data_IF_668303281388
#
_entry.id   IF_668303281388
#
_cell.length_a   1.000
_cell.length_b   1.000
_cell.length_c   1.000
_cell.angle_alpha   90.00
_cell.angle_beta   90.00
_cell.angle_gamma   90.00
#
_symmetry.space_group_name_H-M   'P 1'
#
loop_
_entity.id
_entity.type
_entity.pdbx_description
1 polymer ?
#
# COMPACT_ATOMS: atom_id res chain seq x y z
N UNK A 1 -9.00 -7.40 15.62
CA UNK A 1 -8.49 -7.94 14.76
C UNK A 1 -6.97 -8.14 14.23
N UNK A 2 -6.99 -9.36 14.20
CA UNK A 2 -5.00 -9.06 13.76
C UNK A 2 -4.51 -9.81 12.63
N UNK A 3 -3.95 -9.17 11.94
CA UNK A 3 -3.41 -9.20 10.75
C UNK A 3 -2.40 -10.41 10.87
N UNK A 4 -2.24 -11.45 11.17
CA UNK A 4 -1.18 -12.33 11.16
C UNK A 4 -0.59 -13.15 9.77
N UNK A 5 0.24 -12.13 9.59
CA UNK A 5 1.48 -12.66 8.40
C UNK A 5 1.93 -13.80 8.51
N UNK A 6 2.02 -14.60 9.10
CA UNK A 6 2.41 -16.15 9.55
C UNK A 6 1.61 -17.72 9.46
N UNK A 7 1.61 -17.56 7.98
CA UNK A 7 1.62 -18.70 7.64
C UNK A 7 3.24 -19.42 7.05
N UNK A 8 4.01 -20.12 7.96
CA UNK A 8 5.04 -20.57 7.67
C UNK A 8 5.13 -21.56 6.29
N UNK A 9 6.10 -21.18 4.87
CA UNK A 9 6.29 -22.03 4.01
C UNK A 9 7.32 -22.12 4.27
N UNK A 10 7.74 -23.86 4.49
CA UNK A 10 8.95 -24.27 4.87
C UNK A 10 9.76 -24.53 3.14
N UNK A 11 10.72 -23.98 3.38
CA UNK A 11 11.70 -23.64 1.97
C UNK A 11 12.92 -24.59 2.17
N UNK A 12 12.67 -25.81 1.80
CA UNK A 12 13.61 -26.72 1.30
C UNK A 12 12.79 -27.88 0.21
N UNK A 13 13.57 -27.51 -1.34
CA UNK A 13 13.29 -28.86 -2.28
C UNK A 13 12.04 -28.27 -3.41
N UNK A 14 12.10 -27.09 -3.78
CA UNK A 14 10.97 -26.43 -4.69
C UNK A 14 12.27 -26.30 -5.62
N UNK A 15 11.67 -26.72 -7.48
CA UNK A 15 13.06 -25.95 -7.98
C UNK A 15 12.35 -24.46 -8.35
N UNK A 16 13.21 -23.63 -8.93
CA UNK A 16 12.80 -22.29 -8.78
C UNK A 16 12.00 -21.90 -10.06
N UNK A 17 11.00 -22.59 -11.60
CA UNK A 17 10.67 -22.04 -12.32
C UNK A 17 9.03 -22.63 -12.67
N UNK A 18 8.17 -22.66 -11.87
CA UNK A 18 6.67 -22.95 -12.39
C UNK A 18 5.80 -23.25 -11.36
N UNK A 19 5.75 -22.45 -9.90
CA UNK A 19 5.12 -22.58 -9.01
C UNK A 19 3.96 -21.11 -9.39
N UNK A 20 2.79 -20.85 -9.61
CA UNK A 20 1.99 -20.02 -10.02
C UNK A 20 1.88 -19.23 -8.72
N UNK A 21 2.13 -19.65 -7.55
CA UNK A 21 2.28 -19.32 -6.11
C UNK A 21 3.90 -18.09 -6.04
N UNK A 22 4.27 -18.17 -6.62
CA UNK A 22 5.69 -17.16 -6.77
C UNK A 22 5.62 -15.83 -7.56
N UNK A 23 4.33 -15.66 -8.75
CA UNK A 23 4.22 -14.49 -9.13
C UNK A 23 3.64 -13.43 -7.97
N UNK A 24 4.04 -13.40 -6.98
CA UNK A 24 3.92 -12.37 -5.64
C UNK A 24 4.52 -10.84 -6.45
N UNK A 25 3.16 -10.10 -6.28
CA UNK A 25 3.54 -8.75 -6.58
C UNK A 25 4.57 -8.76 -8.27
N UNK A 26 4.83 -9.17 -8.79
CA UNK A 26 5.63 -9.09 -10.05
C UNK A 26 4.98 -8.29 -11.19
N UNK A 27 3.58 -7.68 -10.66
CA UNK A 27 3.31 -6.48 -11.81
C UNK A 27 3.61 -5.70 -10.98
N UNK A 28 4.14 -5.15 -10.35
CA UNK A 28 4.68 -3.78 -9.92
C UNK A 28 5.97 -3.75 -9.60
N UNK A 29 6.89 -4.67 -9.55
CA UNK A 29 8.19 -4.69 -8.58
C UNK A 29 8.88 -5.73 -9.64
N UNK A 30 10.20 -5.73 -10.23
CA UNK A 30 10.74 -6.49 -10.50
C UNK A 30 11.57 -7.35 -9.45
N UNK A 31 11.97 -8.48 -10.32
CA UNK A 31 12.10 -10.07 -9.48
C UNK A 31 13.42 -9.82 -8.50
N UNK A 32 14.21 -8.91 -8.74
CA UNK A 32 15.81 -8.77 -8.18
C UNK A 32 14.74 -8.06 -6.76
N UNK A 33 13.96 -6.96 -6.74
CA UNK A 33 13.54 -5.96 -5.53
C UNK A 33 12.70 -6.79 -4.96
N UNK A 34 11.74 -8.59 -5.35
CA UNK A 34 10.94 -8.71 -4.49
C UNK A 34 11.40 -9.47 -3.41
N UNK A 35 12.27 -10.21 -3.30
CA UNK A 35 12.74 -10.85 -1.78
C UNK A 35 13.90 -9.37 -1.26
N UNK A 36 13.65 -8.58 -1.45
CA UNK A 36 14.77 -7.86 -1.09
C UNK A 36 13.63 -6.19 -0.57
N UNK A 37 13.02 -5.73 -1.04
CA UNK A 37 12.28 -4.81 -1.16
C UNK A 37 10.80 -4.68 -0.65
N UNK A 38 10.19 -5.44 -1.28
CA UNK A 38 8.77 -5.55 -0.86
C UNK A 38 8.25 -6.10 0.08
N UNK A 39 9.01 -7.44 0.46
CA UNK A 39 8.74 -8.09 2.12
C UNK A 39 9.56 -7.44 3.08
N UNK A 40 10.67 -6.99 2.99
CA UNK A 40 11.18 -6.38 3.85
C UNK A 40 9.99 -4.49 4.56
N UNK A 41 9.46 -4.22 3.45
CA UNK A 41 9.09 -3.26 3.97
C UNK A 41 7.31 -3.19 4.27
N UNK A 42 6.41 -4.66 3.85
CA UNK A 42 5.72 -5.35 4.54
C UNK A 42 5.80 -5.83 5.83
N UNK A 43 6.97 -6.63 6.22
CA UNK A 43 6.84 -6.73 7.46
C UNK A 43 7.91 -5.50 8.10
N UNK A 44 7.97 -4.46 7.54
CA UNK A 44 8.23 -3.07 8.61
C UNK A 44 6.94 -3.21 8.78
N UNK A 45 6.21 -3.08 7.99
CA UNK A 45 4.58 -1.94 8.54
C UNK A 45 3.79 -3.05 9.22
N UNK A 46 4.20 -4.80 9.07
CA UNK A 46 3.44 -5.69 9.65
C UNK A 46 3.56 -5.35 11.11
N UNK A 47 4.68 -5.78 11.34
CA UNK A 47 5.83 -5.74 12.59
C UNK A 47 4.97 -4.84 13.52
N UNK A 48 4.93 -4.07 13.13
CA UNK A 48 3.99 -2.62 13.54
C UNK A 48 2.58 -2.61 14.15
N UNK A 49 2.40 -2.92 13.00
CA UNK A 49 0.66 -3.03 13.49
C UNK A 49 0.01 -3.75 14.59
N UNK A 50 -0.59 -2.75 15.53
CA UNK A 50 -1.47 -3.33 16.38
C UNK A 50 -2.68 -3.04 16.44
N UNK A 51 -3.90 -3.65 16.14
CA UNK A 51 -5.04 -3.10 15.94
C UNK A 51 -5.60 -2.31 17.61
N UNK A 52 -6.05 -1.27 17.66
CA UNK A 52 -6.70 -0.15 17.93
C UNK A 52 -7.35 -1.37 19.33
N UNK A 53 -7.15 -1.37 21.42
CA UNK A 53 -7.67 -1.75 21.91
C UNK A 53 -8.98 -1.17 22.18
N UNK A 54 -9.53 -2.31 21.77
CA UNK A 54 -11.50 -2.44 22.14
C UNK A 54 -11.11 -2.29 23.50
N UNK A 55 -12.10 -1.13 23.91
CA UNK A 55 -12.14 -0.38 25.44
C UNK A 55 -11.15 0.97 25.98
N UNK A 56 -10.34 1.66 25.28
CA UNK A 56 -9.06 2.69 25.96
C UNK A 56 -10.61 3.80 26.02
N UNK A 57 -10.72 4.48 27.10
CA UNK A 57 -11.86 4.89 27.69
C UNK A 57 -11.22 6.66 27.21
N UNK A 58 -10.51 7.05 26.10
CA UNK A 58 -10.15 8.07 25.60
C UNK A 58 -11.29 8.47 23.76
N UNK A 59 -12.49 9.64 24.43
CA UNK A 59 -13.16 9.85 23.20
C UNK A 59 -12.04 11.32 22.13
N UNK A 60 -12.19 10.53 20.92
CA UNK A 60 -11.02 11.92 20.67
C UNK A 60 -9.59 11.83 20.60
N UNK A 61 -9.05 10.69 21.34
CA UNK A 61 -7.60 10.99 21.54
C UNK A 61 -7.44 9.99 20.02
N UNK A 62 -6.25 10.11 19.57
CA UNK A 62 -5.91 9.14 18.22
C UNK A 62 -5.49 7.74 19.15
N UNK A 63 -6.05 6.93 17.78
CA UNK A 63 -5.56 5.35 18.00
C UNK A 63 -3.55 5.53 17.87
N UNK A 64 -3.31 5.77 19.65
CA UNK A 64 -1.95 5.56 19.62
C UNK A 64 -1.53 4.71 19.34
N UNK A 65 -1.18 3.99 18.06
CA UNK A 65 -0.20 3.13 17.56
C UNK A 65 0.95 2.84 18.34
N UNK A 66 1.07 2.37 19.64
CA UNK A 66 2.37 1.41 20.03
C UNK A 66 3.24 0.81 19.37
N UNK A 67 3.43 1.35 17.91
CA UNK A 67 4.30 0.31 17.45
C UNK A 67 5.51 0.58 18.55
N UNK A 68 6.52 -0.61 18.89
CA UNK A 68 7.30 -0.78 19.91
C UNK A 68 8.55 0.47 19.54
N UNK A 69 8.53 1.34 18.58
CA UNK A 69 9.41 2.15 17.96
C UNK A 69 9.28 2.91 17.14
N UNK A 70 7.29 3.20 16.70
CA UNK A 70 7.01 4.61 16.22
C UNK A 70 5.61 4.87 16.91
N UNK A 71 5.40 5.98 16.93
CA UNK A 71 4.08 6.75 17.73
C UNK A 71 3.60 7.37 16.49
N UNK A 72 2.87 6.55 15.59
CA UNK A 72 1.95 7.29 14.63
C UNK A 72 0.76 7.61 15.18
N UNK A 73 0.65 9.16 15.10
CA UNK A 73 -0.60 9.39 16.10
C UNK A 73 -1.45 9.52 15.00
N UNK A 74 -2.75 8.71 14.77
CA UNK A 74 -3.64 8.69 13.85
C UNK A 74 -4.34 9.77 14.64
N UNK A 75 -5.17 10.32 13.77
CA UNK A 75 -5.99 11.39 13.82
C UNK A 75 -6.99 12.39 12.84
N UNK A 76 -8.09 12.43 13.58
CA UNK A 76 -9.12 13.05 12.63
C UNK A 76 -9.40 14.30 12.69
N UNK A 77 -8.50 14.66 13.94
CA UNK A 77 -8.52 16.32 13.50
C UNK A 77 -8.39 16.84 12.41
N UNK A 78 -9.48 18.58 12.65
CA UNK A 78 -9.61 19.36 11.02
C UNK A 78 -8.00 19.75 10.88
N UNK A 79 -7.32 19.62 9.47
CA UNK A 79 -6.35 19.85 8.69
C UNK A 79 -6.52 21.04 7.46
N UNK A 80 -5.98 21.73 7.62
CA UNK A 80 -6.27 22.72 6.21
C UNK A 80 -6.01 22.15 5.06
N UNK A 81 -4.99 21.05 5.41
CA UNK A 81 -4.51 20.00 4.24
C UNK A 81 -5.53 19.36 3.78
N UNK A 82 -6.60 18.42 4.53
CA UNK A 82 -7.65 17.61 3.75
C UNK A 82 -8.65 18.24 3.38
N UNK A 83 -8.63 19.77 3.58
CA UNK A 83 -9.50 20.81 3.00
C UNK A 83 -9.07 22.01 1.85
N UNK A 84 -7.96 21.75 1.28
CA UNK A 84 -7.58 22.69 0.28
C UNK A 84 -7.87 22.31 -1.30
N UNK A 85 -8.44 23.26 -1.43
CA UNK A 85 -9.15 23.15 -2.80
C UNK A 85 -8.50 22.65 -4.11
N UNK A 86 -8.70 21.48 -4.55
CA UNK A 86 -8.24 20.63 -5.67
C UNK A 86 -7.13 19.29 -4.86
N UNK A 87 -7.08 19.23 -3.95
CA UNK A 87 -6.74 17.77 -3.25
C UNK A 87 -7.53 17.40 -1.95
N UNK A 88 -8.56 16.53 -2.57
CA UNK A 88 -9.27 15.62 -1.70
C UNK A 88 -8.45 14.56 -1.22
N UNK A 89 -7.28 14.64 0.00
CA UNK A 89 -6.69 13.85 0.38
C UNK A 89 -7.09 12.63 1.70
N UNK A 90 -7.42 11.28 1.19
CA UNK A 90 -8.01 10.71 2.03
C UNK A 90 -7.33 10.73 3.51
N UNK A 91 -5.98 10.52 3.71
CA UNK A 91 -4.82 10.15 4.09
C UNK A 91 -3.91 10.92 3.86
N UNK A 92 -3.68 11.62 5.24
CA UNK A 92 -1.91 12.39 4.89
C UNK A 92 -0.69 11.78 6.12
N UNK A 93 0.38 11.64 5.44
CA UNK A 93 1.45 11.12 6.16
C UNK A 93 2.79 11.84 6.63
N UNK A 94 3.12 11.96 7.07
CA UNK A 94 4.43 13.30 7.42
C UNK A 94 5.76 11.87 7.21
N UNK A 95 6.49 12.47 6.35
CA UNK A 95 7.40 11.46 5.60
C UNK A 95 8.80 12.03 6.66
N UNK A 96 8.63 12.64 7.13
CA UNK A 96 10.27 13.26 8.29
C UNK A 96 10.53 11.77 9.61
N UNK A 97 11.36 11.53 9.48
CA UNK A 97 12.19 11.36 10.49
C UNK A 97 11.89 11.57 12.02
N UNK A 98 11.54 10.77 12.75
CA UNK A 98 11.75 11.17 14.24
C UNK A 98 12.32 11.75 15.26
N UNK A 99 12.46 13.40 15.34
CA UNK A 99 13.16 13.81 16.12
C UNK A 99 13.23 15.22 16.76
N UNK A 100 13.49 15.22 17.93
CA UNK A 100 13.76 16.19 18.81
C UNK A 100 12.11 16.56 19.41
N UNK A 101 12.00 15.29 19.58
CA UNK A 101 9.92 15.34 20.21
C UNK A 101 9.35 15.53 18.83
N UNK A 102 9.78 15.79 17.77
CA UNK A 102 9.31 15.73 16.45
C UNK A 102 8.22 14.05 16.44
N UNK A 103 7.38 14.02 16.41
CA UNK A 103 6.59 12.37 16.45
C UNK A 103 5.48 12.44 14.88
N UNK A 104 6.09 11.26 14.09
CA UNK A 104 5.57 11.34 12.36
C UNK A 104 3.91 11.11 12.72
N UNK A 105 2.99 11.92 11.79
CA UNK A 105 2.06 11.36 12.23
C UNK A 105 1.30 10.78 11.02
N UNK A 106 0.25 10.27 10.82
CA UNK A 106 -0.96 9.95 9.98
C UNK A 106 -2.38 10.00 10.20
N UNK A 107 -2.53 11.49 9.04
CA UNK A 107 -3.83 12.05 9.41
C UNK A 107 -4.86 11.37 8.45
N UNK A 108 -6.16 10.99 8.88
CA UNK A 108 -7.46 10.73 8.78
C UNK A 108 -8.35 11.85 8.21
N UNK A 109 -8.42 11.85 6.86
CA UNK A 109 -9.21 13.27 6.59
C UNK A 109 -10.74 13.04 6.36
N UNK A 110 -11.96 13.95 6.55
CA UNK A 110 -13.41 13.29 6.62
C UNK A 110 -13.33 12.38 5.35
N UNK A 111 -13.27 12.64 3.80
CA UNK A 111 -13.18 11.91 2.72
C UNK A 111 -12.75 10.41 3.31
N UNK A 112 -12.07 9.99 3.87
CA UNK A 112 -11.59 8.45 4.08
C UNK A 112 -12.81 7.95 4.51
N UNK A 113 -14.02 8.33 5.48
CA UNK A 113 -15.25 7.96 5.78
C UNK A 113 -16.04 8.80 5.59
N UNK A 114 -16.04 8.74 4.05
CA UNK A 114 -17.65 9.08 3.25
C UNK A 114 -17.62 7.88 2.82
N UNK A 115 -18.99 7.25 3.24
CA UNK A 115 -19.60 6.06 2.40
C UNK A 115 -19.96 6.14 1.19
N UNK A 116 -19.86 6.77 0.64
CA UNK A 116 -19.89 7.52 -1.13
C UNK A 116 -18.76 7.30 -1.79
N UNK A 117 -17.57 7.32 -1.16
CA UNK A 117 -15.94 7.10 -1.26
C UNK A 117 -15.55 5.61 -2.23
N UNK A 118 -15.13 5.41 -3.18
CA UNK A 118 -15.23 4.32 -3.56
C UNK A 118 -13.96 3.56 -3.02
N UNK A 119 -12.91 4.61 -3.13
CA UNK A 119 -11.54 3.93 -2.50
C UNK A 119 -11.85 3.26 -0.99
N UNK A 120 -12.20 3.91 -0.24
CA UNK A 120 -12.32 3.61 1.61
C UNK A 120 -13.52 3.30 1.57
N UNK A 121 -14.74 3.25 1.78
CA UNK A 121 -16.07 2.86 2.11
C UNK A 121 -16.23 1.24 2.23
N UNK A 122 -15.33 0.77 1.89
CA UNK A 122 -15.35 -0.93 2.16
C UNK A 122 -14.06 -1.47 2.81
N UNK A 123 -14.35 -2.22 3.55
CA UNK A 123 -13.46 -3.05 4.16
C UNK A 123 -13.09 -4.37 3.76
N UNK A 124 -12.19 -5.82 3.85
CA UNK A 124 -12.25 -6.90 3.49
C UNK A 124 -13.64 -7.71 4.14
N UNK A 125 -13.83 -7.37 4.88
CA UNK A 125 -15.66 -7.80 5.35
C UNK A 125 -16.94 -7.41 4.86
N UNK A 126 -16.97 -6.35 4.14
CA UNK A 126 -17.81 -6.18 3.25
C UNK A 126 -18.42 -6.54 2.37
N UNK A 127 -17.97 -8.26 2.07
CA UNK A 127 -18.24 -8.92 1.32
C UNK A 127 -17.83 -10.17 1.27
N UNK A 128 -18.48 -11.34 1.31
CA UNK A 128 -17.84 -12.70 1.53
C UNK A 128 -16.93 -12.91 0.07
N UNK A 129 -16.06 -13.80 0.29
CA UNK A 129 -15.60 -14.41 -0.72
C UNK A 129 -15.74 -16.27 -1.47
N UNK A 130 -17.07 -15.36 -1.73
CA UNK A 130 -17.62 -16.43 -2.77
C UNK A 130 -17.24 -16.91 -3.81
N UNK A 131 -16.76 -18.44 -4.18
CA UNK A 131 -16.01 -18.65 -5.32
C UNK A 131 -16.81 -19.06 -6.72
N UNK A 132 -16.93 -18.78 -7.58
CA UNK A 132 -17.59 -18.68 -8.90
C UNK A 132 -19.10 -17.95 -8.74
N UNK A 133 -19.09 -16.87 -7.69
CA UNK A 133 -20.36 -15.83 -7.36
C UNK A 133 -21.52 -15.77 -8.22
N UNK A 134 -22.92 -16.15 -8.42
CA UNK A 134 -23.79 -15.48 -9.74
C UNK A 134 -23.36 -14.63 -9.80
N UNK A 135 -23.69 -14.06 -11.00
CA UNK A 135 -23.84 -12.51 -11.69
C UNK A 135 -24.02 -11.14 -10.28
N UNK A 136 -25.23 -11.29 -10.01
CA UNK A 136 -26.05 -10.79 -8.54
C UNK A 136 -25.77 -11.30 -7.27
N UNK A 137 -24.85 -12.16 -6.88
CA UNK A 137 -24.58 -12.40 -5.57
C UNK A 137 -23.43 -11.39 -5.10
N UNK A 138 -23.63 -10.73 -3.84
CA UNK A 138 -22.78 -9.89 -3.29
C UNK A 138 -21.31 -10.85 -2.71
N UNK A 139 -20.30 -10.75 -3.51
CA UNK A 139 -18.92 -11.29 -3.25
C UNK A 139 -18.27 -10.17 -3.94
N UNK A 140 -16.48 -10.44 -2.85
CA UNK A 140 -15.51 -10.28 -4.02
C UNK A 140 -15.02 -10.84 -4.63
N UNK A 141 -15.33 -11.98 -5.43
CA UNK A 141 -14.89 -12.84 -6.19
C UNK A 141 -15.32 -12.63 -7.55
N UNK A 142 -16.56 -11.21 -7.41
CA UNK A 142 -17.69 -11.39 -9.02
C UNK A 142 -16.77 -11.60 -10.56
N UNK A 143 -17.40 -12.35 -11.42
CA UNK A 143 -16.58 -11.91 -12.41
C UNK A 143 -16.65 -10.78 -13.03
N UNK A 144 -15.42 -10.09 -13.78
CA UNK A 144 -15.38 -9.15 -14.65
C UNK A 144 -14.82 -8.40 -14.05
N UNK A 145 -14.69 -8.37 -12.44
CA UNK A 145 -14.43 -7.13 -11.58
C UNK A 145 -13.08 -6.82 -12.02
N UNK A 146 -12.79 -5.05 -12.19
CA UNK A 146 -11.89 -4.41 -12.13
C UNK A 146 -10.92 -4.14 -10.68
N UNK A 147 -9.57 -3.42 -10.67
CA UNK A 147 -8.72 -3.59 -9.71
C UNK A 147 -9.61 -2.61 -8.74
N UNK A 148 -9.87 -1.38 -9.54
CA UNK A 148 -11.16 -0.15 -8.85
C UNK A 148 -12.06 -0.89 -7.59
N UNK A 149 -12.33 -2.22 -8.21
CA UNK A 149 -13.67 -2.82 -7.61
C UNK A 149 -12.80 -3.50 -5.81
N UNK A 150 -11.76 -3.24 -6.14
CA UNK A 150 -10.90 -4.43 -4.78
C UNK A 150 -10.78 -3.18 -4.04
N UNK A 151 -10.40 -1.38 -4.38
CA UNK A 151 -10.13 -1.13 -3.16
C UNK A 151 -10.82 -0.96 -2.22
N UNK A 152 -9.64 -0.98 -0.88
CA UNK A 152 -10.64 -1.30 0.39
C UNK A 152 -9.78 -0.40 1.30
N UNK A 153 -10.75 0.66 2.38
CA UNK A 153 -9.69 1.52 3.38
C UNK A 153 -7.98 1.03 3.51
N UNK A 154 -7.94 -0.37 4.04
CA UNK A 154 -7.08 -0.99 3.63
C UNK A 154 -5.87 -0.66 2.80
N UNK A 155 -5.98 -0.63 1.70
CA UNK A 155 -5.10 -0.36 0.72
C UNK A 155 -4.49 0.80 0.74
N UNK A 156 -5.51 2.10 1.21
CA UNK A 156 -5.03 3.56 1.83
C UNK A 156 -3.88 3.49 2.82
N UNK A 157 -4.72 2.69 3.54
CA UNK A 157 -3.77 2.92 4.85
C UNK A 157 -2.38 2.56 4.42
N UNK A 158 -2.26 0.88 3.51
CA UNK A 158 -0.99 0.51 3.18
C UNK A 158 -0.29 1.65 2.45
N UNK A 159 -0.55 2.36 1.51
CA UNK A 159 -0.02 3.38 0.85
C UNK A 159 0.52 4.46 1.84
N UNK A 160 -0.61 5.27 2.62
CA UNK A 160 0.15 6.05 3.43
C UNK A 160 1.58 5.49 4.54
N UNK A 161 0.84 4.08 5.02
CA UNK A 161 2.20 3.69 5.91
C UNK A 161 3.86 3.92 5.01
N UNK A 162 3.27 2.81 4.00
CA UNK A 162 5.01 3.14 3.02
C UNK A 162 5.63 4.66 2.80
N UNK A 163 4.78 5.47 3.36
CA UNK A 163 5.37 6.85 3.37
C UNK A 163 6.92 7.48 4.36
N UNK A 164 5.81 6.63 5.45
CA UNK A 164 6.67 6.90 6.98
C UNK A 164 8.31 6.46 6.20
N UNK A 165 8.77 7.54 6.96
CA UNK A 165 10.98 7.45 6.69
C UNK A 165 10.46 6.10 7.56
N UNK A 166 10.58 5.95 8.43
CA UNK A 166 11.21 4.72 9.15
C UNK A 166 10.70 3.40 8.54
N UNK A 167 9.41 3.22 8.62
CA UNK A 167 9.25 2.15 7.52
C UNK A 167 10.19 1.92 6.34
N UNK A 168 10.18 2.92 5.45
CA UNK A 168 11.59 2.83 4.38
C UNK A 168 12.79 2.28 4.71
N UNK A 169 13.07 3.06 5.89
CA UNK A 169 14.73 2.59 7.10
C UNK A 169 14.72 1.31 7.22
N UNK A 170 13.97 0.57 7.66
CA UNK A 170 13.51 -0.69 7.98
C UNK A 170 13.63 -1.68 6.71
N UNK A 171 12.78 -1.20 5.34
CA UNK A 171 12.85 -1.93 4.31
C UNK A 171 13.94 -1.33 3.89
N UNK A 172 14.91 -0.72 4.00
CA UNK A 172 16.33 -0.73 3.51
C UNK A 172 16.37 0.18 2.45
N UNK A 173 15.38 1.16 2.32
CA UNK A 173 14.98 2.17 1.31
C UNK A 173 16.28 3.02 1.57
N UNK A 174 17.31 3.14 0.68
CA UNK A 174 17.92 4.83 0.26
C UNK A 174 17.55 6.02 0.62
N UNK A 175 18.09 6.99 1.56
CA UNK A 175 17.71 8.57 1.61
C UNK A 175 17.67 8.98 0.08
N UNK A 176 16.48 9.77 0.23
CA UNK A 176 16.39 10.52 -1.44
C UNK A 176 15.95 12.23 -0.83
N UNK A 177 15.40 12.77 -1.60
CA UNK A 177 14.74 14.25 -1.51
C UNK A 177 13.60 14.27 -1.68
N UNK A 178 12.53 14.56 -0.73
CA UNK A 178 11.37 14.70 -1.34
C UNK A 178 11.04 16.16 -2.12
N UNK A 179 11.74 17.04 -1.74
CA UNK A 179 12.00 17.93 -2.30
C UNK A 179 11.38 19.35 -1.36
N UNK A 180 10.19 19.25 -0.86
CA UNK A 180 9.72 20.37 0.08
C UNK A 180 9.63 19.62 1.44
N UNK A 181 10.03 18.46 1.82
CA UNK A 181 10.18 17.88 2.86
C UNK A 181 11.06 17.56 3.10
N UNK A 182 12.75 17.67 2.29
CA UNK A 182 13.73 17.35 2.99
C UNK A 182 13.99 15.65 2.57
N UNK A 183 15.30 15.23 3.10
CA UNK A 183 15.72 13.99 3.38
C UNK A 183 14.80 12.99 3.99
N UNK A 184 14.11 11.92 3.15
CA UNK A 184 13.34 10.72 3.71
C UNK A 184 13.74 9.52 2.82
N UNK A 185 13.46 8.78 3.77
CA UNK A 185 13.64 7.18 2.88
C UNK A 185 11.78 6.62 2.99
N UNK A 186 11.09 7.17 3.47
CA UNK A 186 9.48 6.91 2.71
C UNK A 186 9.40 6.75 1.57
N UNK A 187 8.51 5.86 0.56
CA UNK A 187 7.98 6.76 -0.70
C UNK A 187 7.17 7.67 -1.26
N UNK A 188 7.19 8.10 -2.56
CA UNK A 188 6.67 8.73 -2.95
C UNK A 188 4.79 8.46 -3.91
N UNK A 189 4.63 9.61 -4.24
CA UNK A 189 3.08 9.38 -4.55
C UNK A 189 3.42 9.89 -6.33
N UNK A 190 4.59 8.56 -6.94
CA UNK A 190 4.75 8.58 -8.78
C UNK A 190 3.76 9.04 -9.50
N UNK A 191 2.42 8.76 -8.90
CA UNK A 191 1.08 9.07 -10.26
C UNK A 191 1.05 11.10 -10.42
N UNK A 192 1.36 11.49 -9.79
CA UNK A 192 1.54 12.96 -9.26
C UNK A 192 2.68 13.76 -9.98
N UNK A 193 3.61 12.94 -10.25
CA UNK A 193 5.36 13.74 -10.41
C UNK A 193 5.50 12.98 -12.00
N UNK A 194 5.01 12.29 -12.45
CA UNK A 194 5.71 10.97 -14.09
C UNK A 194 5.23 11.31 -14.98
N UNK A 195 3.96 12.27 -15.44
CA UNK A 195 3.45 12.06 -16.62
C UNK A 195 2.45 10.42 -17.00
N UNK A 196 2.54 9.63 -15.94
CA UNK A 196 1.99 8.62 -16.07
C UNK A 196 0.13 8.68 -16.00
N UNK A 197 -0.61 7.57 -16.28
CA UNK A 197 -1.95 7.68 -15.39
C UNK A 197 -2.43 8.65 -14.08
N UNK A 198 -3.77 9.01 -14.33
CA UNK A 198 -3.97 9.68 -13.27
C UNK A 198 -4.49 9.01 -12.05
N UNK A 199 -4.86 7.61 -12.56
CA UNK A 199 -5.56 6.21 -11.75
C UNK A 199 -4.28 5.23 -10.74
N UNK A 200 -3.74 5.50 -9.74
CA UNK A 200 -2.39 5.41 -9.44
C UNK A 200 -2.08 3.68 -9.36
N UNK A 201 -3.37 2.89 -9.15
CA UNK A 201 -2.64 1.52 -9.61
C UNK A 201 -1.86 1.21 -11.33
N UNK A 202 -2.89 2.12 -11.92
CA UNK A 202 -1.80 1.97 -13.55
C UNK A 202 -1.32 3.07 -13.68
N UNK A 203 -0.90 4.01 -12.51
CA UNK A 203 0.62 4.44 -12.73
C UNK A 203 1.34 3.53 -12.08
N UNK A 204 1.63 2.83 -11.21
CA UNK A 204 2.45 1.78 -10.74
C UNK A 204 2.85 0.79 -11.46
N UNK A 205 1.80 0.21 -12.29
CA UNK A 205 2.22 -0.53 -13.25
C UNK A 205 2.70 0.05 -14.40
N UNK A 206 2.44 0.95 -14.88
CA UNK A 206 3.25 1.66 -16.22
C UNK A 206 4.68 2.49 -16.04
N UNK A 207 5.04 2.42 -14.38
CA UNK A 207 6.15 2.62 -13.84
C UNK A 207 6.91 0.99 -13.97
N UNK A 208 6.56 0.28 -13.51
CA UNK A 208 6.90 -1.21 -13.84
C UNK A 208 6.97 -1.50 -15.19
N UNK A 209 6.45 -1.13 -15.89
CA UNK A 209 6.72 -1.73 -17.41
C UNK A 209 7.77 -1.27 -18.43
N UNK A 210 7.75 0.24 -17.91
CA UNK A 210 9.13 1.24 -17.86
C UNK A 210 10.35 0.63 -17.54
N UNK A 211 10.44 0.65 -16.71
CA UNK A 211 11.89 -0.27 -16.05
C UNK A 211 11.78 -1.57 -16.24
N UNK A 212 11.20 -2.87 -17.43
CA UNK A 212 11.15 -3.66 -17.77
C UNK A 212 11.59 -3.52 -19.15
N UNK A 213 11.36 -2.47 -20.06
CA UNK A 213 11.39 -2.42 -21.27
C UNK A 213 12.82 -1.54 -21.32
N UNK A 214 13.30 -0.77 -19.97
CA UNK A 214 14.57 -0.15 -19.90
C UNK A 214 15.61 -1.41 -19.87
N UNK A 215 15.77 -2.19 -18.86
CA UNK A 215 16.36 -3.52 -18.88
C UNK A 215 16.07 -4.18 -19.99
N UNK A 216 15.67 -4.57 -20.85
CA UNK A 216 15.42 -5.51 -21.98
C UNK A 216 16.01 -5.14 -23.17
N UNK A 217 16.15 -3.33 -23.28
CA UNK A 217 16.26 -2.60 -24.18
C UNK A 217 17.82 -2.35 -23.67
N UNK A 218 18.67 -2.28 -22.57
CA UNK A 218 19.63 -1.80 -21.90
C UNK A 218 19.82 -0.18 -21.89
N UNK A 219 18.77 0.38 -22.06
CA UNK A 219 18.74 2.11 -21.89
C UNK A 219 18.07 2.35 -20.80
N UNK A 220 18.65 3.80 -20.00
CA UNK A 220 18.59 4.18 -18.75
C UNK A 220 16.96 4.07 -18.37
N UNK A 221 16.86 3.63 -16.73
CA UNK A 221 15.45 3.52 -16.41
C UNK A 221 14.56 4.61 -16.00
N UNK A 222 13.54 4.54 -16.12
CA UNK A 222 12.70 5.87 -15.57
C UNK A 222 13.63 6.72 -14.18
N UNK A 223 12.76 7.57 -13.82
CA UNK A 223 13.38 8.49 -12.72
C UNK A 223 13.39 7.85 -11.69
N UNK A 224 12.63 7.77 -10.84
CA UNK A 224 11.75 6.93 -9.87
C UNK A 224 12.22 5.41 -9.91
N UNK A 225 12.81 4.49 -8.87
CA UNK A 225 13.22 3.63 -9.13
C UNK A 225 11.41 3.05 -8.08
N UNK A 226 11.05 1.82 -8.72
CA UNK A 226 10.05 1.36 -8.34
C UNK A 226 9.15 1.19 -6.62
N UNK A 227 10.52 0.85 -6.27
CA UNK A 227 10.51 0.87 -4.96
C UNK A 227 10.28 1.75 -3.61
N UNK A 228 10.19 2.88 -4.63
CA UNK A 228 10.27 4.15 -4.37
C UNK A 228 8.63 4.84 -4.54
N UNK A 229 7.88 3.87 -5.17
CA UNK A 229 5.84 4.09 -5.29
C UNK A 229 5.25 3.76 -4.61
N UNK A 230 4.77 4.31 -3.01
CA UNK A 230 3.55 4.28 -2.66
C UNK A 230 2.54 3.06 -2.88
N UNK A 231 1.93 3.40 -4.16
CA UNK A 231 0.73 2.77 -4.99
C UNK A 231 1.45 1.47 -5.42
N UNK A 232 2.57 1.50 -5.55
CA UNK A 232 3.17 -0.16 -5.83
C UNK A 232 3.16 -1.27 -4.58
N UNK A 233 3.38 -0.94 -3.63
CA UNK A 233 3.14 -1.52 -2.17
C UNK A 233 1.91 -2.02 -2.03
N UNK A 234 0.68 -0.81 -2.44
CA UNK A 234 -0.29 -1.01 -1.40
C UNK A 234 -1.06 -1.65 -2.77
N UNK A 235 -1.11 -1.33 -4.07
CA UNK A 235 -1.64 -2.12 -5.35
C UNK A 235 -1.33 -3.42 -5.42
N UNK A 236 0.04 -3.90 -5.00
CA UNK A 236 0.71 -5.34 -5.33
C UNK A 236 -0.04 -5.97 -3.99
N UNK A 237 0.22 -5.67 -2.76
CA UNK A 237 -0.88 -6.35 -1.98
C UNK A 237 -2.14 -6.42 -1.80
N UNK A 238 -2.98 -5.59 -2.24
CA UNK A 238 -4.48 -5.55 -2.69
C UNK A 238 -4.55 -6.65 -4.09
N UNK A 239 -3.75 -6.82 -5.00
CA UNK A 239 -4.11 -7.93 -5.76
C UNK A 239 -3.51 -8.99 -5.42
N UNK A 240 -2.51 -9.37 -4.73
CA UNK A 240 -2.03 -10.27 -4.37
C UNK A 240 -3.10 -10.90 -3.52
N UNK A 241 -3.75 -9.95 -2.51
CA UNK A 241 -4.45 -10.99 -1.68
C UNK A 241 -6.07 -11.11 -2.42
N UNK A 242 -6.71 -10.54 -3.37
CA UNK A 242 -8.10 -10.62 -4.24
C UNK A 242 -7.16 -11.75 -5.36
N UNK A 243 -6.30 -11.75 -5.85
CA UNK A 243 -5.87 -13.01 -6.70
C UNK A 243 -5.93 -14.24 -5.76
N UNK A 244 -5.48 -14.44 -4.80
CA UNK A 244 -5.31 -15.37 -3.99
C UNK A 244 -6.97 -15.84 -3.08
N UNK A 245 -6.87 -15.10 -2.77
CA UNK A 245 -8.70 -15.16 -2.27
C UNK A 245 -9.84 -15.96 -2.87
N UNK A 246 -9.72 -15.24 -4.42
CA UNK A 246 -10.66 -15.63 -5.29
C UNK A 246 -9.98 -15.97 -6.42
N UNK A 247 -9.10 -16.80 -6.37
CA UNK A 247 -8.15 -18.08 -7.12
C UNK A 247 -8.61 -16.98 -9.02
N UNK A 248 -8.17 -15.86 -9.30
CA UNK A 248 -8.17 -15.03 -10.39
C UNK A 248 -7.00 -15.10 -10.94
N UNK A 249 -7.09 -15.48 -11.93
CA UNK A 249 -5.61 -15.55 -12.59
C UNK A 249 -4.99 -13.66 -13.26
N UNK A 250 -6.28 -12.70 -13.17
CA UNK A 250 -5.61 -11.58 -13.07
C UNK A 250 -6.65 -10.81 -12.99
N UNK A 251 -6.15 -9.76 -12.05
CA UNK A 251 -7.53 -9.03 -11.63
C UNK A 251 -7.90 -6.97 -12.41
N UNK A 252 -6.51 -7.08 -13.50
CA UNK A 252 -6.86 -6.20 -14.17
C UNK A 252 -6.82 -6.85 -15.48
N UNK A 253 -7.93 -6.25 -16.40
CA UNK A 253 -8.34 -6.80 -17.71
C UNK A 253 -7.09 -6.34 -18.55
N UNK A 254 -7.23 -7.16 -19.46
CA UNK A 254 -5.98 -7.01 -20.47
C UNK A 254 -6.38 -5.70 -20.99
#
# INVERSE_FOLDING_TARGET
>A
MQLSWHDSINRSEVPRHTDPLLRKFTNYFRDDQYDNGVEKMLNAIGEQWQPPRLNSKQPGAGAQINLDQFNVHITCEDSPLCSSIGSQSFVITDTNAARNGFVPQMRFCPQFFDPKESHTKNDLDSFPYIQNPKRRQASWCKPDTKFRDFEVAGTTIIHELTHLNEAGERAGLTPHDDGDRGITRGTEDIYSKSGYSRDPPTAARQLHLKWVDAIKNKTPGPIFDETLNADSYAASVTEWWFMTKCNFDSILGN
#
